data_IF_343000474206
#
_entry.id   IF_343000474206
#
_cell.length_a   1.000
_cell.length_b   1.000
_cell.length_c   1.000
_cell.angle_alpha   90.00
_cell.angle_beta   90.00
_cell.angle_gamma   90.00
#
_symmetry.space_group_name_H-M   'P 1'
#
loop_
_entity.id
_entity.type
_entity.pdbx_description
1 polymer ?
#
# COMPACT_ATOMS: atom_id res chain seq x y z
N UNK A 1 -6.08 29.34 -2.02
CA UNK A 1 -4.89 28.58 -2.57
C UNK A 1 -4.72 26.79 -2.73
N UNK A 2 -3.92 26.61 -3.91
CA UNK A 2 -4.51 25.33 -4.67
C UNK A 2 -4.14 24.04 -3.55
N UNK A 3 -5.22 23.84 -3.03
CA UNK A 3 -4.88 22.22 -2.04
C UNK A 3 -3.60 21.22 -2.38
N UNK A 4 -2.64 21.28 -2.03
CA UNK A 4 -1.95 20.02 -2.27
C UNK A 4 -2.60 18.89 -2.94
N UNK A 5 -2.55 18.00 -4.06
CA UNK A 5 -2.85 16.94 -4.41
C UNK A 5 -2.34 16.07 -3.53
N UNK A 6 -1.27 16.32 -2.42
CA UNK A 6 -0.55 14.94 -2.44
C UNK A 6 -0.82 15.37 -0.88
N UNK A 7 -1.12 13.99 0.22
CA UNK A 7 -1.26 13.58 1.71
C UNK A 7 -0.05 14.05 2.16
N UNK A 8 -0.42 15.29 3.39
CA UNK A 8 0.82 15.32 4.19
C UNK A 8 1.16 13.75 4.70
N UNK A 9 2.40 13.87 5.17
CA UNK A 9 3.22 12.44 5.62
C UNK A 9 3.73 13.25 7.01
N UNK A 10 3.34 12.28 8.30
CA UNK A 10 4.13 11.94 9.34
C UNK A 10 5.46 11.44 9.58
N UNK A 11 5.97 11.60 10.45
CA UNK A 11 7.17 10.64 10.83
C UNK A 11 8.22 10.46 9.87
N UNK A 12 8.48 8.85 9.68
CA UNK A 12 9.67 8.64 8.83
C UNK A 12 8.86 8.17 6.99
N UNK A 13 9.59 9.34 6.01
CA UNK A 13 8.93 8.66 4.89
C UNK A 13 9.31 7.75 4.03
N UNK A 14 10.78 7.66 4.72
CA UNK A 14 11.33 6.20 3.71
C UNK A 14 10.57 4.74 4.16
N UNK A 15 10.16 4.67 5.42
CA UNK A 15 10.14 3.36 6.04
C UNK A 15 8.18 3.68 6.12
N UNK A 16 7.28 4.72 5.58
CA UNK A 16 5.75 4.68 5.75
C UNK A 16 5.52 4.64 7.10
N UNK A 17 6.14 5.15 8.10
CA UNK A 17 6.32 4.80 9.77
C UNK A 17 6.35 3.11 10.35
N UNK A 18 6.38 1.97 8.93
CA UNK A 18 6.29 0.61 9.26
C UNK A 18 7.23 0.12 10.64
N UNK A 19 6.88 -1.13 10.99
CA UNK A 19 8.01 -1.56 12.21
C UNK A 19 9.26 -2.00 10.84
N UNK A 20 10.70 -1.82 11.73
CA UNK A 20 11.61 -1.89 10.44
C UNK A 20 11.76 -3.11 10.73
N UNK A 21 11.46 -4.36 11.17
CA UNK A 21 11.50 -5.98 10.53
C UNK A 21 10.67 -6.11 9.38
N UNK A 22 8.98 -5.35 9.52
CA UNK A 22 8.20 -5.48 8.72
C UNK A 22 8.55 -4.95 7.05
N UNK A 23 9.82 -3.71 7.43
CA UNK A 23 9.73 -3.10 6.10
C UNK A 23 10.81 -3.59 5.65
N UNK A 24 11.85 -4.08 6.59
CA UNK A 24 13.54 -4.58 6.14
C UNK A 24 12.87 -5.76 5.00
N UNK A 25 12.09 -6.55 5.28
CA UNK A 25 11.03 -8.17 4.90
C UNK A 25 9.85 -7.35 3.33
N UNK A 26 9.78 -6.31 3.57
CA UNK A 26 9.22 -6.02 2.34
C UNK A 26 10.16 -5.82 1.20
N UNK A 27 11.09 -4.81 1.71
CA UNK A 27 12.36 -4.81 0.67
C UNK A 27 12.88 -5.82 0.17
N UNK A 28 13.04 -6.81 1.13
CA UNK A 28 13.62 -8.45 0.68
C UNK A 28 12.71 -8.91 -0.33
N UNK A 29 12.14 -8.90 0.17
CA UNK A 29 10.36 -9.61 -0.66
C UNK A 29 10.71 -9.49 -2.09
N UNK A 30 10.75 -11.19 -2.87
CA UNK A 30 10.69 -11.66 -4.49
C UNK A 30 9.40 -10.43 -4.94
N UNK A 31 8.46 -10.97 -4.03
CA UNK A 31 7.25 -10.75 -4.93
C UNK A 31 6.73 -8.83 -5.23
N UNK A 32 7.57 -8.04 -3.64
CA UNK A 32 8.01 -6.72 -3.56
C UNK A 32 8.67 -6.14 -5.00
N UNK A 33 9.59 -7.06 -5.34
CA UNK A 33 10.74 -6.55 -6.05
C UNK A 33 10.23 -6.96 -7.27
N UNK A 34 9.01 -7.67 -7.68
CA UNK A 34 8.11 -8.09 -9.25
C UNK A 34 6.96 -6.91 -9.14
N UNK A 35 6.52 -6.42 -8.08
CA UNK A 35 5.52 -4.99 -8.31
C UNK A 35 6.35 -3.54 -9.03
N UNK A 36 7.45 -3.16 -9.08
CA UNK A 36 8.27 -2.66 -9.41
C UNK A 36 7.92 -2.49 -10.94
N UNK A 37 7.47 -3.75 -11.65
CA UNK A 37 7.03 -3.48 -12.84
C UNK A 37 5.29 -2.83 -13.23
N UNK A 38 4.65 -2.84 -12.07
CA UNK A 38 3.13 -1.78 -11.85
C UNK A 38 3.86 -0.63 -11.94
N UNK A 39 3.42 0.03 -12.64
CA UNK A 39 3.57 1.74 -12.55
C UNK A 39 2.65 2.54 -12.81
N UNK A 40 1.43 2.17 -12.50
CA UNK A 40 -0.12 2.97 -12.49
C UNK A 40 -0.63 2.25 -11.38
N UNK A 41 -1.40 3.58 -10.94
CA UNK A 41 -2.52 3.53 -9.58
C UNK A 41 -3.51 1.89 -10.08
N UNK A 42 -3.89 2.15 -11.49
CA UNK A 42 -5.00 1.12 -11.78
C UNK A 42 -4.62 -0.96 -12.14
N UNK A 43 -3.21 -0.86 -12.27
CA UNK A 43 -2.41 -1.97 -12.05
C UNK A 43 -1.94 -2.44 -10.95
N UNK A 44 -1.87 -1.75 -9.72
CA UNK A 44 -1.42 -1.82 -8.53
C UNK A 44 -3.09 -1.99 -8.10
N UNK A 45 -4.29 -1.66 -8.14
CA UNK A 45 -5.63 -1.90 -7.59
C UNK A 45 -5.96 -3.47 -8.18
N UNK A 46 -5.81 -3.88 -9.55
CA UNK A 46 -5.88 -4.66 -10.28
C UNK A 46 -5.33 -6.15 -9.25
N UNK A 47 -4.04 -5.67 -9.00
CA UNK A 47 -3.14 -7.15 -8.15
C UNK A 47 -3.67 -7.21 -6.91
N UNK A 48 -4.38 -5.94 -6.01
CA UNK A 48 -5.12 -6.25 -4.56
C UNK A 48 -6.29 -6.87 -5.04
N UNK A 49 -6.68 -6.74 -6.13
CA UNK A 49 -7.90 -7.51 -5.90
C UNK A 49 -7.94 -9.11 -6.46
N UNK A 50 -7.14 -9.08 -7.20
CA UNK A 50 -6.56 -10.80 -7.26
C UNK A 50 -5.91 -11.26 -6.35
N UNK A 51 -5.36 -10.96 -6.06
CA UNK A 51 -3.99 -11.70 -4.82
C UNK A 51 -4.32 -11.28 -3.12
N UNK A 52 -5.26 -10.18 -2.89
CA UNK A 52 -5.29 -9.94 -1.63
C UNK A 52 -6.62 -11.15 -1.02
N UNK A 53 -5.87 -12.02 0.30
CA UNK A 53 -7.23 -12.82 0.65
C UNK A 53 -7.04 -12.23 2.40
N UNK A 54 -5.96 -11.82 2.93
CA UNK A 54 -5.87 -11.40 4.32
C UNK A 54 -5.31 -9.73 4.36
N UNK A 55 -5.62 -8.96 5.34
CA UNK A 55 -4.82 -7.75 5.91
C UNK A 55 -4.16 -7.83 7.08
N UNK A 56 -3.02 -8.91 7.34
CA UNK A 56 -2.46 -8.86 8.33
C UNK A 56 -1.04 -8.77 7.57
N UNK A 57 0.22 -8.11 8.26
CA UNK A 57 1.03 -7.30 7.99
C UNK A 57 2.29 -8.58 7.83
N UNK A 58 1.62 -9.90 8.70
CA UNK A 58 3.03 -11.47 8.62
C UNK A 58 2.03 -12.50 8.28
N UNK A 59 2.36 -13.28 6.91
CA UNK A 59 1.73 -14.61 6.52
C UNK A 59 2.45 -15.26 7.38
N UNK A 60 3.12 -15.62 7.55
CA UNK A 60 3.62 -16.84 8.61
C UNK A 60 5.23 -16.24 9.11
N UNK A 61 5.18 -16.65 10.54
CA UNK A 61 6.59 -15.87 10.91
C UNK A 61 6.73 -14.07 10.76
N UNK A 62 7.89 -14.11 10.06
CA UNK A 62 7.83 -12.63 9.94
C UNK A 62 8.24 -12.03 8.57
N UNK A 63 7.79 -13.40 7.67
CA UNK A 63 7.03 -13.13 6.02
C UNK A 63 5.96 -11.99 5.81
N UNK A 64 6.86 -10.79 5.30
CA UNK A 64 5.71 -9.86 5.03
C UNK A 64 4.60 -10.71 4.25
N UNK A 65 3.51 -9.77 4.45
CA UNK A 65 2.19 -9.99 3.31
C UNK A 65 2.00 -9.63 2.20
N UNK A 66 1.18 -10.28 1.05
CA UNK A 66 1.26 -9.97 0.16
C UNK A 66 0.28 -8.01 0.04
N UNK A 67 -0.13 -7.90 1.17
CA UNK A 67 -1.48 -6.83 1.37
C UNK A 67 -0.13 -5.77 2.16
N UNK A 68 0.61 -6.12 2.98
CA UNK A 68 1.65 -4.97 3.03
C UNK A 68 3.07 -4.68 1.82
N UNK A 69 3.15 -5.74 1.63
CA UNK A 69 3.73 -5.13 -0.16
C UNK A 69 2.86 -4.37 -0.79
N UNK A 70 2.17 -4.50 -1.44
CA UNK A 70 1.02 -3.68 -2.00
C UNK A 70 0.30 -2.27 -1.33
N UNK A 71 0.54 -2.13 -0.35
CA UNK A 71 0.19 -0.99 1.07
C UNK A 71 1.70 -0.15 0.32
N UNK A 72 2.98 -0.61 0.49
CA UNK A 72 4.14 -0.22 0.98
C UNK A 72 4.56 0.03 -0.73
N UNK A 73 3.85 -0.65 -1.58
CA UNK A 73 3.72 -0.39 -3.31
C UNK A 73 2.88 1.45 -3.59
N UNK A 74 2.10 1.33 -2.64
CA UNK A 74 0.74 2.73 -3.03
C UNK A 74 1.60 3.34 -2.62
N UNK A 75 2.63 3.24 -1.26
CA UNK A 75 3.16 4.45 -0.84
C UNK A 75 4.16 4.64 -1.77
N UNK A 76 5.24 4.12 -2.64
CA UNK A 76 6.34 4.48 -3.33
C UNK A 76 5.85 5.08 -4.46
N UNK A 77 4.41 4.97 -4.99
CA UNK A 77 4.17 6.04 -5.98
C UNK A 77 3.50 7.48 -5.95
N UNK A 78 3.17 7.49 -4.34
CA UNK A 78 2.80 8.87 -3.55
C UNK A 78 1.52 9.36 -4.22
N UNK A 79 0.57 7.97 -3.76
CA UNK A 79 -1.06 8.38 -3.90
C UNK A 79 -1.59 9.64 -3.84
N UNK A 80 -2.45 10.59 -5.17
CA UNK A 80 -3.00 11.86 -4.54
C UNK A 80 -4.24 11.64 -3.58
N UNK A 81 -4.78 12.70 -3.05
CA UNK A 81 -5.76 12.59 -2.38
C UNK A 81 -7.22 11.74 -3.51
N UNK A 82 -7.21 12.22 -4.76
CA UNK A 82 -7.96 11.59 -5.39
C UNK A 82 -8.27 9.88 -5.71
N UNK A 83 -6.79 9.72 -6.11
CA UNK A 83 -6.86 8.54 -6.16
C UNK A 83 -7.01 7.40 -4.50
N UNK A 84 -6.75 8.17 -3.40
CA UNK A 84 -6.92 7.44 -2.05
C UNK A 84 -8.71 7.44 -1.84
N UNK A 85 -9.32 8.55 -2.17
CA UNK A 85 -10.82 8.34 -2.58
C UNK A 85 -11.11 7.88 -3.32
N UNK A 86 -10.78 7.68 -4.50
CA UNK A 86 -10.65 6.25 -5.19
C UNK A 86 -10.35 4.75 -4.72
N UNK A 87 -9.74 4.37 -3.74
CA UNK A 87 -9.32 3.12 -2.82
C UNK A 87 -10.32 2.98 -2.32
N UNK A 88 -10.68 4.11 -1.24
CA UNK A 88 -11.90 3.87 -0.10
C UNK A 88 -13.18 3.92 -0.38
N UNK A 89 -13.41 4.25 -1.64
CA UNK A 89 -14.93 4.24 -1.93
C UNK A 89 -14.96 2.60 -2.99
N UNK A 90 -13.97 2.26 -3.58
CA UNK A 90 -13.97 1.39 -4.25
C UNK A 90 -14.43 -0.05 -3.87
N UNK A 91 -15.65 -0.19 -4.91
CA UNK A 91 -17.03 -1.41 -4.49
C UNK A 91 -16.63 -2.88 -4.46
N UNK A 92 -15.30 -2.70 -5.72
CA UNK A 92 -15.57 -4.11 -6.37
C UNK A 92 -15.10 -5.51 -5.34
N UNK A 93 -14.20 -4.73 -4.04
CA UNK A 93 -12.91 -5.56 -3.36
C UNK A 93 -13.49 -5.01 -1.77
N UNK A 94 -13.48 -5.78 -0.31
CA UNK A 94 -13.10 -4.83 0.37
C UNK A 94 -12.15 -4.85 1.19
N UNK A 95 -11.10 -5.50 0.30
CA UNK A 95 -9.87 -5.55 0.74
C UNK A 95 -9.07 -3.91 -0.04
N UNK A 96 -9.66 -3.85 -1.38
CA UNK A 96 -8.98 -2.52 -1.47
C UNK A 96 -9.63 -1.41 -0.34
N UNK A 97 -10.86 -1.14 -0.32
CA UNK A 97 -10.93 -0.02 0.61
C UNK A 97 -10.80 -0.19 1.78
N UNK A 98 -10.45 -1.54 2.31
CA UNK A 98 -9.46 -1.65 3.84
C UNK A 98 -7.80 -1.19 3.49
N UNK A 99 -7.19 -1.80 2.54
CA UNK A 99 -5.80 -1.10 2.23
C UNK A 99 -5.57 0.38 2.25
N UNK A 100 -7.09 1.13 1.44
CA UNK A 100 -6.92 2.78 1.48
C UNK A 100 -7.16 3.37 2.84
N UNK A 101 -8.31 2.71 3.37
CA UNK A 101 -7.83 3.07 5.05
C UNK A 101 -6.54 2.91 5.98
N UNK A 102 -5.87 1.72 5.66
CA UNK A 102 -4.68 1.49 6.04
C UNK A 102 -3.40 2.27 5.61
N UNK A 103 -3.44 2.78 4.41
CA UNK A 103 -2.73 3.99 3.78
C UNK A 103 -3.28 4.79 4.37
N UNK A 104 -3.63 5.60 4.52
CA UNK A 104 -4.38 7.00 5.45
C UNK A 104 -3.99 6.66 6.84
N UNK A 105 -3.67 5.54 7.67
CA UNK A 105 -3.38 5.46 9.02
C UNK A 105 -1.82 5.24 8.91
N UNK A 106 -1.20 4.97 8.24
CA UNK A 106 0.11 5.32 7.96
C UNK A 106 1.21 6.44 7.49
N UNK A 107 0.18 7.02 6.70
CA UNK A 107 0.14 8.29 6.08
C UNK A 107 -0.14 10.02 6.81
#
# INVERSE_FOLDING_TARGET
MKQSNKLETWGNEMTMNLNNILYQNIQASPYFKQLYELKTYHEVIDEIYNHVESLEPFLKGTTASTAFCLLYKLWTLRLTVKQINGLIQHTDSPHIRALGFLYLRYV
#
